data_IF_596635348559
#
_entry.id   IF_596635348559
#
_cell.length_a   1.000
_cell.length_b   1.000
_cell.length_c   1.000
_cell.angle_alpha   90.00
_cell.angle_beta   90.00
_cell.angle_gamma   90.00
#
_symmetry.space_group_name_H-M   'P 1'
#
loop_
_entity.id
_entity.type
_entity.pdbx_description
1 polymer ?
#
# COMPACT_ATOMS: atom_id res chain seq x y z
N UNK A 1 -7.21 11.06 -14.69
CA UNK A 1 -7.70 9.94 -14.06
C UNK A 1 -6.45 10.25 -12.65
N UNK A 2 -7.17 10.81 -11.62
CA UNK A 2 -6.43 11.08 -10.20
C UNK A 2 -5.69 9.78 -9.80
N UNK A 3 -4.54 9.29 -9.53
CA UNK A 3 -4.41 8.16 -8.87
C UNK A 3 -4.56 8.51 -7.53
N UNK A 4 -5.14 7.33 -6.27
CA UNK A 4 -5.67 6.85 -5.65
C UNK A 4 -4.64 5.85 -4.20
N UNK A 5 -4.93 6.04 -3.27
CA UNK A 5 -5.00 4.77 -2.42
C UNK A 5 -5.99 4.29 -2.24
N UNK A 6 -5.97 2.97 -2.09
CA UNK A 6 -7.60 2.23 -1.37
C UNK A 6 -6.73 1.27 -0.95
N UNK A 7 -8.22 0.46 0.25
CA UNK A 7 -7.71 -0.19 1.07
C UNK A 7 -8.32 -1.64 0.55
N UNK A 8 -7.50 -2.87 0.03
CA UNK A 8 -8.25 -3.91 -0.04
C UNK A 8 -7.82 -5.24 1.14
N UNK A 9 -8.54 -5.56 1.50
CA UNK A 9 -8.82 -6.94 2.11
C UNK A 9 -9.50 -8.18 1.77
N UNK A 10 -8.32 -9.36 1.47
CA UNK A 10 -8.75 -10.70 0.67
C UNK A 10 -8.14 -11.18 1.97
N UNK A 11 -8.84 -12.88 1.44
CA UNK A 11 -7.76 -13.91 2.24
C UNK A 11 -6.64 -14.04 2.66
N UNK A 12 -5.77 -13.85 1.47
CA UNK A 12 -4.17 -13.66 1.62
C UNK A 12 -3.75 -12.37 1.58
N UNK A 13 -4.16 -11.07 1.73
CA UNK A 13 -3.61 -9.91 1.46
C UNK A 13 -4.51 -9.05 2.38
N UNK A 14 -4.25 -7.96 3.11
CA UNK A 14 -4.62 -6.92 3.65
C UNK A 14 -3.46 -5.41 3.67
N UNK A 15 -4.42 -4.26 3.34
CA UNK A 15 -3.13 -3.49 3.21
C UNK A 15 -3.83 -2.60 2.11
N UNK A 16 -2.85 -1.70 2.19
CA UNK A 16 -3.10 -0.43 0.75
C UNK A 16 -2.69 -0.36 -0.44
N UNK A 17 -2.92 -0.39 -1.43
CA UNK A 17 -2.74 -0.66 -2.49
C UNK A 17 -2.89 0.61 -3.55
N UNK A 18 -2.12 0.82 -4.70
CA UNK A 18 -2.76 1.54 -5.71
C UNK A 18 -3.28 1.32 -6.99
N UNK A 19 -4.42 2.79 -6.99
CA UNK A 19 -5.54 2.24 -7.70
C UNK A 19 -4.82 2.26 -9.34
N UNK A 20 -3.90 2.27 -9.72
CA UNK A 20 -3.38 2.72 -11.13
C UNK A 20 -1.76 2.17 -11.60
N UNK A 21 -1.97 1.03 -10.04
CA UNK A 21 -0.15 0.28 -10.44
C UNK A 21 -0.14 -0.63 -9.46
N UNK A 22 1.16 -1.93 -9.54
CA UNK A 22 1.19 -2.77 -8.51
C UNK A 22 1.83 -2.48 -7.20
N UNK A 23 1.67 -1.04 -6.60
CA UNK A 23 2.61 -0.72 -5.43
C UNK A 23 1.32 -1.21 -4.80
N UNK A 24 1.76 -1.95 -3.27
CA UNK A 24 0.88 -2.22 -2.09
C UNK A 24 2.04 -2.11 -1.02
N UNK A 25 1.13 -1.69 -0.13
CA UNK A 25 1.87 -1.27 1.48
C UNK A 25 0.97 -2.31 2.25
N UNK A 26 1.77 -3.99 2.43
CA UNK A 26 0.90 -4.84 3.32
C UNK A 26 0.70 -4.06 5.28
N UNK A 27 -0.78 -4.19 5.39
CA UNK A 27 -0.79 -3.95 6.91
C UNK A 27 -0.29 -5.22 7.67
N UNK A 28 0.56 -4.73 8.61
CA UNK A 28 0.90 -5.69 9.69
C UNK A 28 -0.12 -5.93 10.55
N UNK A 29 -0.12 -7.14 11.68
CA UNK A 29 -1.05 -7.02 12.68
C UNK A 29 -1.18 -5.76 13.56
N UNK A 30 -2.71 -5.20 13.51
CA UNK A 30 -3.08 -3.32 13.88
C UNK A 30 -3.59 -3.89 15.03
N UNK A 31 -2.60 -3.84 16.33
CA UNK A 31 -3.58 -4.30 17.81
C UNK A 31 -4.18 -3.30 18.03
N UNK A 32 -4.41 -2.12 17.62
CA UNK A 32 -4.61 -0.90 18.06
C UNK A 32 -5.31 0.26 16.91
N UNK A 33 -6.13 1.54 17.68
CA UNK A 33 -6.35 2.18 16.68
C UNK A 33 -5.35 3.20 16.25
N UNK A 34 -4.66 3.39 17.41
CA UNK A 34 -3.53 4.14 17.08
C UNK A 34 -2.22 3.49 16.07
N UNK A 35 -2.08 2.33 15.98
CA UNK A 35 -1.63 1.56 15.15
C UNK A 35 -1.91 1.85 14.13
N UNK A 36 -3.21 1.47 13.61
CA UNK A 36 -3.84 1.56 12.29
C UNK A 36 -3.57 3.33 12.08
N UNK A 37 -3.47 4.17 12.60
CA UNK A 37 -3.73 5.63 12.28
C UNK A 37 -2.02 5.95 11.65
N UNK A 38 -1.36 5.72 12.17
CA UNK A 38 0.06 5.52 12.37
C UNK A 38 0.40 4.90 10.83
N UNK A 39 -0.19 3.55 10.52
CA UNK A 39 -0.18 2.65 8.97
C UNK A 39 -0.53 3.55 8.11
N UNK A 40 -1.31 3.92 8.55
CA UNK A 40 -2.18 5.12 7.24
C UNK A 40 -1.48 6.11 6.66
N UNK A 41 -0.86 7.02 7.65
CA UNK A 41 -0.11 8.00 7.70
C UNK A 41 1.04 7.79 6.68
N UNK A 42 1.88 6.30 7.34
CA UNK A 42 3.11 5.80 6.40
C UNK A 42 2.68 5.53 5.30
N UNK A 43 1.47 4.65 5.11
CA UNK A 43 1.21 4.35 3.38
C UNK A 43 1.14 5.64 2.93
N UNK A 44 0.05 6.33 3.24
CA UNK A 44 -0.15 7.81 2.44
C UNK A 44 1.61 8.47 2.34
N UNK A 45 2.22 8.62 3.32
CA UNK A 45 3.93 9.17 2.66
C UNK A 45 4.37 8.17 1.84
N UNK A 46 4.25 7.14 2.08
CA UNK A 46 4.63 5.88 0.44
C UNK A 46 4.04 6.34 -0.92
N UNK A 47 2.67 6.32 -0.89
CA UNK A 47 1.67 6.74 -2.05
C UNK A 47 2.04 7.98 -3.01
N UNK A 48 2.78 9.15 -1.74
CA UNK A 48 2.72 9.89 -2.11
C UNK A 48 4.47 10.55 -3.17
N UNK A 49 5.34 9.31 -2.64
CA UNK A 49 6.27 9.01 -3.28
C UNK A 49 6.42 8.32 -4.05
N UNK A 50 6.13 7.09 -4.37
CA UNK A 50 5.92 5.70 -5.11
C UNK A 50 5.68 6.38 -6.48
N UNK A 51 6.52 5.97 -7.94
CA UNK A 51 6.06 6.60 -9.10
C UNK A 51 4.98 5.58 -9.47
N UNK A 52 4.29 5.61 -9.68
CA UNK A 52 2.89 4.90 -10.42
C UNK A 52 3.45 4.46 -11.90
N UNK A 53 4.28 4.79 -12.63
CA UNK A 53 4.83 4.31 -13.86
C UNK A 53 6.23 3.33 -14.07
N UNK A 54 6.82 3.75 -12.89
CA UNK A 54 8.10 2.29 -12.08
C UNK A 54 7.83 1.24 -11.35
N UNK A 55 6.34 1.32 -10.97
CA UNK A 55 6.28 0.19 -9.88
C UNK A 55 5.77 -1.35 -11.15
N UNK A 56 5.80 -0.92 -12.05
CA UNK A 56 5.47 -2.60 -12.69
C UNK A 56 6.79 -3.90 -12.59
N UNK A 57 7.88 -3.37 -11.59
CA UNK A 57 9.10 -3.89 -11.86
C UNK A 57 10.03 -4.46 -10.51
N UNK A 58 9.04 -4.04 -9.08
CA UNK A 58 9.00 -4.23 -7.93
C UNK A 58 8.82 -5.48 -7.20
N UNK A 59 7.89 -6.31 -7.80
CA UNK A 59 7.53 -7.43 -7.93
C UNK A 59 8.41 -8.99 -7.80
N UNK A 60 9.64 -8.50 -8.84
CA UNK A 60 10.65 -9.33 -9.05
C UNK A 60 11.84 -9.77 -7.70
N UNK A 61 12.29 -9.01 -7.11
CA UNK A 61 12.83 -8.86 -5.80
C UNK A 61 12.64 -9.44 -4.48
N UNK A 62 11.67 -10.22 -4.38
CA UNK A 62 11.31 -11.30 -3.18
C UNK A 62 10.96 -12.83 -3.64
N UNK A 63 11.44 -13.07 -4.92
CA UNK A 63 11.68 -14.46 -5.12
C UNK A 63 12.95 -15.11 -4.19
#
# INVERSE_FOLDING_TARGET
MNRRIIWIEDETFTGWCCSHCTWGFTAPRLESTVAALAFNRVAQEGFDKHDCTGSRNQEEARR
#
